data_IF_277804760391
#
_entry.id   IF_277804760391
#
_cell.length_a   1.000
_cell.length_b   1.000
_cell.length_c   1.000
_cell.angle_alpha   90.00
_cell.angle_beta   90.00
_cell.angle_gamma   90.00
#
_symmetry.space_group_name_H-M   'P 1'
#
loop_
_entity.id
_entity.type
_entity.pdbx_description
1 polymer ?
#
# COMPACT_ATOMS: atom_id res chain seq x y z
N UNK A 1 37.97 41.27 5.68
CA UNK A 1 38.59 41.97 6.32
C UNK A 1 39.10 41.26 7.39
N UNK A 2 40.33 41.63 8.44
CA UNK A 2 41.12 41.31 9.25
C UNK A 2 40.81 41.90 10.25
N UNK A 3 40.02 40.39 11.02
CA UNK A 3 39.26 41.27 12.26
C UNK A 3 40.24 41.10 13.88
N UNK A 4 40.74 40.22 13.89
CA UNK A 4 42.16 40.06 14.66
C UNK A 4 43.30 39.13 14.90
N UNK A 5 43.99 39.02 14.99
CA UNK A 5 45.41 38.21 15.03
C UNK A 5 45.56 37.82 16.28
N UNK A 6 45.09 36.65 16.88
CA UNK A 6 45.14 36.40 18.10
C UNK A 6 46.41 34.90 17.86
N UNK A 7 47.20 34.97 19.34
CA UNK A 7 48.76 34.08 19.32
C UNK A 7 47.70 32.64 20.29
N UNK A 8 47.67 31.51 19.21
CA UNK A 8 47.45 30.02 19.73
C UNK A 8 48.01 29.18 20.72
N UNK A 9 47.96 28.42 21.50
CA UNK A 9 48.50 27.45 21.82
C UNK A 9 49.39 26.28 21.01
N UNK A 10 48.91 26.61 19.61
CA UNK A 10 49.43 25.72 18.42
C UNK A 10 50.68 26.15 17.83
N UNK A 11 51.88 25.06 18.01
CA UNK A 11 53.20 25.36 16.99
C UNK A 11 53.34 24.86 16.09
N UNK A 12 53.50 24.93 14.62
CA UNK A 12 53.76 24.36 13.58
C UNK A 12 54.73 24.93 12.95
N UNK A 13 55.76 24.07 12.43
CA UNK A 13 56.80 24.00 11.42
C UNK A 13 57.08 22.75 10.35
N UNK A 14 57.90 22.50 9.60
CA UNK A 14 58.04 22.10 8.53
C UNK A 14 59.13 20.84 8.61
N UNK A 15 59.12 19.39 8.82
CA UNK A 15 60.16 18.83 8.96
C UNK A 15 60.93 18.80 7.21
N UNK A 16 62.12 19.40 7.17
CA UNK A 16 62.77 19.05 5.90
C UNK A 16 63.03 17.68 5.44
N UNK A 17 62.94 17.06 5.88
CA UNK A 17 63.11 15.24 5.44
C UNK A 17 61.83 14.51 4.99
N UNK A 18 60.61 14.95 5.74
CA UNK A 18 59.35 14.24 5.16
C UNK A 18 58.78 15.16 4.75
N UNK A 19 59.45 16.15 4.67
CA UNK A 19 58.37 17.45 3.65
C UNK A 19 57.20 17.54 4.11
N UNK A 20 56.90 17.81 5.69
CA UNK A 20 55.43 17.15 6.40
C UNK A 20 55.29 18.59 7.37
N UNK A 21 54.17 19.35 7.89
CA UNK A 21 53.88 19.67 8.72
C UNK A 21 54.10 19.11 9.94
N UNK A 22 54.87 19.68 11.10
CA UNK A 22 54.97 19.04 12.52
C UNK A 22 54.10 20.10 13.50
N UNK A 23 52.93 19.71 13.97
CA UNK A 23 52.19 20.06 15.08
C UNK A 23 52.24 20.01 16.40
N UNK A 24 52.55 20.69 17.19
CA UNK A 24 52.14 20.16 18.57
C UNK A 24 51.22 21.59 19.22
N UNK A 25 50.69 21.10 20.80
CA UNK A 25 50.27 22.48 21.35
C UNK A 25 51.36 22.13 22.86
N UNK A 26 51.57 23.74 22.57
CA UNK A 26 52.66 24.43 23.93
C UNK A 26 51.93 25.30 24.94
N UNK A 27 52.49 25.11 25.85
CA UNK A 27 51.82 26.68 26.91
C UNK A 27 52.14 27.95 26.26
N UNK A 28 51.64 29.10 27.06
CA UNK A 28 51.64 30.19 26.51
C UNK A 28 53.05 31.02 26.69
N UNK A 29 53.45 30.33 28.09
CA UNK A 29 54.71 30.82 28.32
C UNK A 29 55.68 30.43 27.39
N UNK A 30 55.91 29.24 26.62
CA UNK A 30 56.82 29.14 25.26
C UNK A 30 57.37 30.22 24.62
N UNK A 31 56.48 31.36 24.30
CA UNK A 31 56.96 32.44 23.47
C UNK A 31 56.36 32.06 22.06
N UNK A 32 57.45 32.56 20.99
CA UNK A 32 57.28 32.39 19.30
C UNK A 32 57.41 31.15 19.03
N UNK A 33 58.63 30.94 19.17
CA UNK A 33 59.36 29.51 18.71
C UNK A 33 59.75 28.32 19.78
N UNK A 34 59.37 27.40 19.25
CA UNK A 34 59.32 26.07 19.66
C UNK A 34 60.18 24.99 18.68
N UNK A 35 61.19 24.01 19.23
CA UNK A 35 61.63 22.91 18.88
C UNK A 35 60.72 21.62 19.26
N UNK A 36 59.73 20.83 17.84
CA UNK A 36 59.27 20.02 17.69
C UNK A 36 59.96 18.57 17.33
N UNK A 37 59.26 17.66 17.79
CA UNK A 37 60.08 16.23 16.97
C UNK A 37 59.13 15.61 16.49
N UNK A 38 60.30 15.20 14.82
CA UNK A 38 58.57 14.84 13.93
C UNK A 38 58.45 13.72 14.49
N UNK A 39 57.04 13.23 14.45
CA UNK A 39 56.77 11.76 15.05
C UNK A 39 57.32 10.89 13.91
N UNK A 40 57.77 11.08 13.07
CA UNK A 40 58.23 9.96 12.08
C UNK A 40 59.68 9.46 11.86
N UNK A 41 60.28 10.59 11.78
CA UNK A 41 61.96 11.07 11.49
C UNK A 41 62.58 11.44 13.09
N UNK A 42 62.19 11.92 13.59
CA UNK A 42 62.50 11.92 15.34
C UNK A 42 63.17 13.24 15.35
N UNK A 43 63.43 13.74 14.46
CA UNK A 43 64.45 15.04 14.07
C UNK A 43 63.96 16.25 14.36
N UNK A 44 64.61 17.29 15.16
CA UNK A 44 64.05 18.45 16.05
C UNK A 44 63.58 19.66 14.63
N UNK A 45 62.51 19.93 14.47
CA UNK A 45 61.52 21.01 13.78
C UNK A 45 61.39 22.19 14.23
N UNK A 46 62.12 23.38 13.70
CA UNK A 46 62.11 24.63 14.18
C UNK A 46 60.39 24.94 13.90
N UNK A 47 59.48 25.43 14.67
CA UNK A 47 58.35 25.72 14.65
C UNK A 47 58.15 27.19 15.36
N UNK A 48 57.09 27.69 14.98
CA UNK A 48 56.41 29.30 14.69
C UNK A 48 55.36 28.89 15.48
N UNK A 49 55.17 29.98 16.32
CA UNK A 49 53.45 29.77 16.92
C UNK A 49 52.46 30.11 15.83
N UNK A 50 51.40 29.44 15.71
CA UNK A 50 50.47 30.16 15.04
C UNK A 50 49.61 31.09 15.24
N UNK A 51 49.63 32.23 14.75
CA UNK A 51 48.91 33.03 14.73
C UNK A 51 47.48 32.89 14.05
N UNK A 52 46.65 32.77 14.47
CA UNK A 52 44.90 32.80 14.27
C UNK A 52 44.55 34.21 13.50
N UNK A 53 43.93 34.09 12.78
CA UNK A 53 43.21 35.59 11.83
C UNK A 53 41.86 35.23 11.83
N UNK A 54 41.05 35.77 12.88
CA UNK A 54 39.41 35.25 12.28
C UNK A 54 39.11 36.03 10.95
N UNK A 55 38.75 35.16 10.15
CA UNK A 55 37.81 36.50 8.88
C UNK A 55 36.32 35.61 8.82
N UNK A 56 36.08 36.22 7.86
CA UNK A 56 34.70 36.10 7.31
C UNK A 56 34.70 34.73 6.09
N UNK A 57 35.51 33.88 6.07
CA UNK A 57 36.02 33.40 5.23
C UNK A 57 36.21 31.71 5.49
N UNK A 58 34.89 31.07 4.96
CA UNK A 58 34.28 30.13 5.60
C UNK A 58 36.08 29.06 5.32
N UNK A 59 36.24 28.35 6.73
CA UNK A 59 36.95 27.40 6.51
C UNK A 59 37.02 25.85 5.59
N UNK A 60 37.60 25.67 5.01
CA UNK A 60 38.02 24.09 4.07
C UNK A 60 39.00 23.62 4.49
N UNK A 61 39.45 22.41 3.67
CA UNK A 61 40.10 21.68 3.76
C UNK A 61 41.54 22.41 3.20
N UNK A 62 41.93 23.20 2.99
CA UNK A 62 42.79 23.44 1.86
C UNK A 62 43.92 24.25 2.86
N UNK A 63 43.48 24.34 4.53
CA UNK A 63 44.16 24.67 5.12
C UNK A 63 44.86 23.65 5.81
N UNK A 64 44.43 22.56 5.85
CA UNK A 64 45.40 20.88 6.05
C UNK A 64 46.79 20.59 6.45
N UNK A 65 47.03 21.24 4.80
CA UNK A 65 48.31 20.73 4.48
C UNK A 65 49.18 22.30 4.48
N UNK A 66 49.15 23.11 5.46
CA UNK A 66 50.05 24.42 5.18
C UNK A 66 51.05 24.42 6.44
N UNK A 67 52.24 25.04 6.55
CA UNK A 67 53.59 24.91 6.91
C UNK A 67 53.58 26.22 7.84
N UNK A 68 52.99 27.19 7.06
CA UNK A 68 53.50 28.74 7.51
C UNK A 68 52.40 29.20 8.88
N UNK A 69 52.82 30.00 9.97
CA UNK A 69 52.29 30.41 10.88
C UNK A 69 51.05 31.50 10.97
N UNK A 70 50.74 31.48 9.67
CA UNK A 70 49.34 32.10 9.36
C UNK A 70 48.23 31.64 9.20
N UNK A 71 47.22 31.95 9.93
CA UNK A 71 45.91 31.33 9.28
C UNK A 71 44.95 32.69 9.14
N UNK A 72 44.14 32.76 8.09
CA UNK A 72 43.33 33.67 7.61
C UNK A 72 41.78 32.60 7.40
N UNK A 73 41.61 31.69 8.08
CA UNK A 73 40.35 30.91 7.91
C UNK A 73 39.18 31.81 9.37
N UNK A 74 38.17 31.10 9.21
CA UNK A 74 37.09 31.72 10.22
C UNK A 74 37.42 30.18 11.24
N UNK A 75 38.23 29.20 11.25
CA UNK A 75 38.68 28.06 11.96
C UNK A 75 39.07 28.61 12.97
N UNK A 76 40.28 29.61 12.98
CA UNK A 76 40.90 30.37 14.14
C UNK A 76 42.11 28.78 13.87
N UNK A 77 42.74 28.80 13.03
CA UNK A 77 43.56 27.64 13.00
C UNK A 77 43.47 26.62 13.36
N UNK A 78 42.09 25.81 13.62
CA UNK A 78 42.04 24.49 14.23
C UNK A 78 41.97 23.62 13.19
N UNK A 79 42.36 23.78 11.69
CA UNK A 79 42.94 22.76 10.59
C UNK A 79 44.35 22.92 9.90
N UNK A 80 44.57 24.42 10.59
CA UNK A 80 45.84 24.54 9.99
C UNK A 80 46.85 23.63 10.18
N UNK A 81 47.53 22.96 9.11
CA UNK A 81 48.63 22.26 9.09
C UNK A 81 48.63 20.72 9.97
N UNK A 82 46.92 20.55 9.85
CA UNK A 82 46.56 19.29 10.50
C UNK A 82 45.83 18.07 10.09
N UNK A 83 46.94 17.75 8.77
CA UNK A 83 46.56 16.80 7.70
C UNK A 83 47.39 15.87 8.57
N UNK A 84 48.11 16.00 9.19
CA UNK A 84 49.08 14.64 9.83
C UNK A 84 49.38 14.47 11.21
N UNK A 85 48.23 15.67 12.02
CA UNK A 85 49.09 15.46 13.93
C UNK A 85 48.57 13.48 13.84
N UNK A 86 49.49 12.57 14.17
CA UNK A 86 49.39 11.18 14.39
C UNK A 86 48.70 11.06 15.79
N UNK A 87 47.49 11.65 16.65
CA UNK A 87 46.88 11.75 17.44
C UNK A 87 45.62 12.21 17.39
N UNK A 88 44.79 12.08 15.91
CA UNK A 88 43.27 12.16 15.74
C UNK A 88 43.13 9.95 15.53
N UNK A 89 42.74 10.14 16.95
CA UNK A 89 42.09 8.82 17.25
C UNK A 89 41.69 8.02 16.23
N UNK A 90 41.50 7.71 14.97
CA UNK A 90 40.00 7.40 13.88
C UNK A 90 38.91 7.26 15.00
N UNK A 91 38.90 6.55 15.97
CA UNK A 91 37.70 6.57 16.40
C UNK A 91 36.94 7.39 17.29
N UNK A 92 37.53 8.52 17.38
CA UNK A 92 36.93 9.79 18.44
C UNK A 92 36.11 10.46 17.22
N UNK A 93 36.49 10.41 15.99
CA UNK A 93 35.96 11.50 14.61
C UNK A 93 35.06 11.02 13.99
N UNK A 94 35.18 9.68 14.26
CA UNK A 94 34.06 8.81 13.09
C UNK A 94 32.98 8.06 14.20
N UNK A 95 33.13 8.17 15.17
CA UNK A 95 31.77 7.70 16.09
C UNK A 95 30.89 9.01 16.58
N UNK A 96 31.46 10.12 16.82
CA UNK A 96 30.82 11.42 16.94
C UNK A 96 29.98 11.80 15.70
N UNK A 97 30.54 11.47 14.44
CA UNK A 97 30.36 11.92 13.02
C UNK A 97 29.17 10.77 12.68
N UNK A 98 29.14 9.77 13.26
CA UNK A 98 28.38 8.33 13.07
C UNK A 98 27.21 9.07 13.77
N UNK A 99 27.45 9.15 15.14
CA UNK A 99 25.88 9.20 16.34
C UNK A 99 25.26 10.93 15.72
N UNK A 100 25.70 11.96 15.22
CA UNK A 100 25.45 12.86 14.71
C UNK A 100 24.45 12.46 13.50
N UNK A 101 24.79 11.95 12.63
CA UNK A 101 24.39 11.33 11.22
C UNK A 101 22.94 10.69 11.77
N UNK A 102 22.88 9.50 12.61
CA UNK A 102 22.02 8.88 13.06
C UNK A 102 20.68 9.41 13.98
N UNK A 103 21.54 10.50 14.59
CA UNK A 103 20.64 11.73 15.47
C UNK A 103 19.98 12.36 14.31
N UNK A 104 20.49 12.60 13.08
CA UNK A 104 19.75 13.65 12.34
C UNK A 104 18.69 12.40 11.21
N UNK A 105 19.45 11.73 11.01
CA UNK A 105 18.24 10.78 10.17
C UNK A 105 17.18 10.24 11.33
N UNK A 106 17.24 9.82 12.65
CA UNK A 106 16.21 9.36 13.52
C UNK A 106 14.79 11.01 13.52
N UNK A 107 15.87 11.93 14.02
CA UNK A 107 14.88 13.30 13.70
C UNK A 107 14.23 13.78 12.66
N UNK A 108 14.68 13.37 11.21
CA UNK A 108 14.25 13.52 9.81
C UNK A 108 13.21 12.35 9.89
N UNK A 109 12.92 11.13 10.21
CA UNK A 109 12.57 10.06 10.17
C UNK A 109 11.10 10.27 10.95
N UNK A 110 11.41 10.85 12.11
CA UNK A 110 10.51 11.22 13.55
C UNK A 110 9.68 12.38 12.44
N UNK A 111 10.16 13.35 12.39
CA UNK A 111 9.19 14.35 11.58
C UNK A 111 8.41 14.16 10.12
N UNK A 112 8.75 12.64 9.26
CA UNK A 112 8.35 12.58 8.55
C UNK A 112 6.93 11.69 8.87
N UNK A 113 7.39 10.91 9.94
CA UNK A 113 6.14 9.95 10.87
C UNK A 113 5.28 11.03 11.26
N UNK A 114 5.78 12.10 12.17
CA UNK A 114 4.41 13.06 13.10
C UNK A 114 4.11 13.60 11.37
N UNK A 115 4.38 14.11 10.40
CA UNK A 115 3.17 14.43 9.07
C UNK A 115 2.46 13.65 8.43
N UNK A 116 2.77 12.52 8.62
CA UNK A 116 1.94 11.31 7.93
C UNK A 116 0.99 10.93 8.75
N UNK A 117 1.30 10.70 10.53
CA UNK A 117 -0.05 10.84 11.18
C UNK A 117 -0.93 11.85 10.92
N UNK A 118 -0.06 13.28 11.17
CA UNK A 118 -1.64 14.50 10.97
C UNK A 118 -2.55 14.34 9.90
N UNK A 119 -1.92 14.09 8.60
CA UNK A 119 -2.24 13.82 7.18
C UNK A 119 -3.45 11.98 7.46
N UNK A 120 -2.99 11.33 8.03
CA UNK A 120 -4.15 10.27 8.69
C UNK A 120 -4.57 10.70 9.65
N UNK A 121 -4.79 10.90 10.31
CA UNK A 121 -5.85 11.82 11.73
C UNK A 121 -6.55 12.36 10.89
N UNK A 122 -6.40 13.55 9.90
CA UNK A 122 -7.35 15.00 9.58
C UNK A 122 -8.23 13.70 8.80
N UNK A 123 -7.54 12.78 7.81
CA UNK A 123 -8.59 12.27 6.46
C UNK A 123 -9.49 11.38 7.19
N UNK A 124 -9.19 10.52 8.42
CA UNK A 124 -9.86 9.54 9.05
C UNK A 124 -11.18 10.67 9.90
N UNK A 125 -10.83 11.51 9.98
CA UNK A 125 -11.98 12.32 10.85
C UNK A 125 -12.72 12.73 9.80
N UNK A 126 -12.82 12.87 8.77
CA UNK A 126 -13.01 13.57 7.33
C UNK A 126 -13.77 12.33 6.82
N UNK A 127 -13.42 11.07 6.90
CA UNK A 127 -13.86 10.00 5.88
C UNK A 127 -13.45 8.84 6.61
N UNK A 128 -13.98 9.07 7.87
CA UNK A 128 -14.22 7.77 8.76
C UNK A 128 -14.86 6.55 8.60
N UNK A 129 -16.15 6.94 7.61
CA UNK A 129 -16.78 5.45 6.85
C UNK A 129 -15.89 4.61 5.87
N UNK A 130 -15.11 5.62 5.14
CA UNK A 130 -13.97 4.81 3.95
C UNK A 130 -12.79 4.25 4.85
N UNK A 131 -12.62 4.56 6.10
CA UNK A 131 -11.33 4.03 6.88
C UNK A 131 -11.49 2.81 7.37
N UNK A 132 -12.86 2.81 8.06
CA UNK A 132 -13.50 1.87 8.94
C UNK A 132 -13.82 0.49 7.63
N UNK A 133 -14.21 0.79 6.62
CA UNK A 133 -14.82 0.19 5.61
C UNK A 133 -13.15 -0.76 5.25
N UNK A 134 -12.16 0.46 4.55
CA UNK A 134 -10.83 -0.54 4.38
C UNK A 134 -10.38 -1.25 5.41
N UNK A 135 -10.44 -0.96 6.14
CA UNK A 135 -9.78 -1.45 7.65
C UNK A 135 -10.52 -3.09 7.83
N UNK A 136 -11.75 -3.05 7.51
CA UNK A 136 -11.94 -4.43 8.18
C UNK A 136 -12.72 -5.17 6.74
N UNK A 137 -11.78 -4.46 5.42
CA UNK A 137 -12.04 -4.99 3.99
C UNK A 137 -10.98 -6.63 4.16
N UNK A 138 -11.44 -7.39 3.92
CA UNK A 138 -10.46 -8.69 3.24
C UNK A 138 -10.43 -9.62 2.40
N UNK A 139 -11.45 -8.84 1.37
CA UNK A 139 -11.65 -9.46 0.22
C UNK A 139 -10.67 -9.59 -0.72
N UNK A 140 -10.90 -9.95 -2.14
CA UNK A 140 -10.14 -9.88 -2.88
C UNK A 140 -10.37 -9.27 -4.33
N UNK A 141 -10.22 -8.03 -3.90
CA UNK A 141 -10.81 -7.00 -5.11
C UNK A 141 -9.80 -6.22 -4.81
N UNK A 142 -8.45 -6.32 -6.26
CA UNK A 142 -7.59 -5.49 -6.41
C UNK A 142 -7.75 -3.61 -6.12
N UNK A 143 -8.99 -3.23 -6.91
CA UNK A 143 -8.97 -1.80 -6.56
C UNK A 143 -9.18 -1.63 -4.50
N UNK A 144 -9.60 -2.60 -4.20
CA UNK A 144 -9.90 -1.90 -2.47
C UNK A 144 -8.33 -2.08 -1.76
N UNK A 145 -7.84 -3.42 -2.66
CA UNK A 145 -6.15 -3.51 -1.61
C UNK A 145 -5.54 -2.28 -2.02
N UNK A 146 -5.77 -1.87 -2.90
CA UNK A 146 -4.47 -0.48 -3.91
C UNK A 146 -4.75 0.57 -2.68
N UNK A 147 -6.49 0.75 -2.61
CA UNK A 147 -6.74 1.66 -1.37
C UNK A 147 -6.25 1.43 -0.11
N UNK A 148 -6.26 0.24 0.73
CA UNK A 148 -5.79 0.23 1.30
C UNK A 148 -4.28 0.46 2.03
N UNK A 149 -3.70 -0.05 0.66
CA UNK A 149 -1.62 -0.09 1.08
C UNK A 149 -1.49 1.69 0.52
N UNK A 150 -2.60 2.32 -0.38
CA UNK A 150 -2.07 3.98 -0.20
C UNK A 150 -2.68 4.61 0.94
N UNK A 151 -3.57 4.08 1.96
CA UNK A 151 -4.10 4.87 2.93
C UNK A 151 -2.74 4.61 4.06
N UNK A 152 -2.46 2.78 3.95
CA UNK A 152 -1.07 3.06 4.86
C UNK A 152 0.14 3.90 4.65
N UNK A 153 0.38 3.71 3.43
CA UNK A 153 1.94 4.53 2.73
C UNK A 153 1.78 5.97 3.22
N UNK A 154 0.72 6.69 2.34
CA UNK A 154 0.34 8.30 1.99
C UNK A 154 -0.81 8.58 3.75
N UNK A 155 -1.21 8.09 3.95
CA UNK A 155 -2.29 8.33 5.21
C UNK A 155 -3.70 8.71 5.00
N UNK A 156 -3.74 9.04 3.43
CA UNK A 156 -4.86 9.59 2.78
C UNK A 156 -5.00 9.20 1.88
N UNK A 157 -6.17 9.21 1.25
CA UNK A 157 -6.83 9.08 -0.38
C UNK A 157 -7.03 10.55 -0.95
N UNK A 158 -7.20 10.56 -2.59
CA UNK A 158 -8.16 11.65 -3.11
C UNK A 158 -9.41 11.42 -2.51
N UNK A 159 -10.41 12.40 -2.70
CA UNK A 159 -11.86 12.57 -2.68
C UNK A 159 -12.27 11.74 -3.75
N UNK A 160 -11.27 11.52 -4.78
CA UNK A 160 -12.22 10.76 -5.81
C UNK A 160 -12.26 9.50 -5.75
N UNK A 161 -11.11 9.08 -4.91
CA UNK A 161 -10.71 7.36 -4.49
C UNK A 161 -11.27 7.46 -3.17
N UNK A 162 -11.54 7.79 -2.19
CA UNK A 162 -12.40 7.53 -0.90
C UNK A 162 -13.97 7.23 -1.84
N UNK A 163 -14.54 8.38 -2.50
CA UNK A 163 -16.13 7.81 -3.35
C UNK A 163 -15.59 7.02 -4.05
N UNK A 164 -14.74 6.49 -4.99
CA UNK A 164 -14.63 4.94 -5.25
C UNK A 164 -14.85 4.26 -3.97
N UNK A 165 -14.32 3.99 -3.14
CA UNK A 165 -14.61 3.17 -1.75
C UNK A 165 -16.29 2.92 -1.59
N UNK A 166 -16.34 4.38 -1.40
CA UNK A 166 -17.80 4.27 -0.55
C UNK A 166 -18.90 3.27 -1.92
N UNK A 167 -18.60 3.67 -2.94
CA UNK A 167 -19.59 2.70 -4.11
C UNK A 167 -19.33 1.20 -3.88
N UNK A 168 -18.09 1.05 -3.97
CA UNK A 168 -17.50 -0.55 -3.82
C UNK A 168 -18.25 -1.32 -2.44
N UNK A 169 -18.11 -0.26 -1.04
CA UNK A 169 -19.07 -0.34 0.32
C UNK A 169 -20.57 -1.02 0.02
N UNK A 170 -20.72 0.53 -0.86
CA UNK A 170 -22.64 0.59 -1.18
C UNK A 170 -22.64 -0.92 -1.50
N UNK A 171 -22.23 -0.90 -3.01
CA UNK A 171 -22.35 -2.43 -3.46
C UNK A 171 -22.26 -4.03 -2.85
N UNK A 172 -21.23 -3.62 -2.17
CA UNK A 172 -21.23 -4.93 -1.31
C UNK A 172 -22.57 -5.31 -0.64
N UNK A 173 -22.57 -4.18 0.44
CA UNK A 173 -23.96 -3.83 1.11
C UNK A 173 -24.98 -4.21 0.35
N UNK A 174 -25.57 -3.96 -0.35
CA UNK A 174 -26.91 -4.30 -1.38
C UNK A 174 -25.89 -6.13 -1.95
N UNK A 175 -25.64 -6.26 -2.30
CA UNK A 175 -24.93 -7.97 -2.46
C UNK A 175 -25.19 -8.45 -1.49
N UNK A 176 -24.94 -8.46 -0.36
CA UNK A 176 -24.62 -9.01 1.22
C UNK A 176 -26.55 -9.03 1.08
N UNK A 177 -27.51 -8.10 1.45
CA UNK A 177 -28.35 -8.06 1.66
C UNK A 177 -29.52 -8.91 0.27
N UNK A 178 -28.74 -8.91 -0.44
CA UNK A 178 -29.75 -9.57 -1.56
C UNK A 178 -30.08 -11.05 -1.29
N UNK A 179 -28.27 -11.29 -1.21
CA UNK A 179 -27.94 -12.86 -1.08
C UNK A 179 -28.88 -13.20 0.59
N UNK A 180 -28.68 -12.61 2.15
CA UNK A 180 -29.84 -12.54 2.80
C UNK A 180 -31.50 -12.81 2.45
N UNK A 181 -31.85 -12.03 1.21
CA UNK A 181 -32.85 -12.26 1.15
C UNK A 181 -33.31 -13.58 0.63
N UNK A 182 -32.31 -13.48 -0.38
CA UNK A 182 -32.65 -15.11 -0.96
C UNK A 182 -32.41 -16.33 0.01
N UNK A 183 -31.07 -16.01 0.58
CA UNK A 183 -31.19 -17.43 1.76
C UNK A 183 -32.41 -17.08 2.59
N UNK A 184 -33.16 -16.14 3.30
CA UNK A 184 -34.54 -16.34 3.84
C UNK A 184 -35.18 -17.00 2.97
N UNK A 185 -35.56 -16.70 2.09
CA UNK A 185 -36.46 -16.73 1.09
C UNK A 185 -36.09 -18.38 0.87
N UNK A 186 -35.08 -19.39 1.04
CA UNK A 186 -34.58 -20.36 0.76
C UNK A 186 -34.94 -21.25 2.09
N UNK A 187 -34.73 -20.63 3.46
CA UNK A 187 -35.05 -21.19 4.32
C UNK A 187 -36.55 -21.41 4.73
N UNK A 188 -37.34 -20.55 4.22
CA UNK A 188 -38.72 -20.39 4.62
C UNK A 188 -39.71 -21.72 3.45
N UNK A 189 -38.82 -21.84 2.34
CA UNK A 189 -39.22 -23.15 1.36
C UNK A 189 -39.70 -24.18 1.71
N UNK A 190 -41.07 -24.25 1.46
CA UNK A 190 -41.76 -25.49 1.69
C UNK A 190 -40.45 -27.11 1.02
N UNK A 191 -41.31 -28.24 1.41
CA UNK A 191 -40.62 -29.09 0.31
C UNK A 191 -41.03 -29.34 -0.69
N UNK A 192 -40.05 -29.18 -1.99
CA UNK A 192 -40.73 -29.72 -3.50
C UNK A 192 -41.54 -30.98 -3.59
N UNK A 193 -42.76 -30.56 -4.34
CA UNK A 193 -43.33 -31.54 -4.97
C UNK A 193 -43.17 -32.86 -5.46
N UNK A 194 -43.06 -34.17 -5.32
CA UNK A 194 -42.49 -35.16 -5.52
C UNK A 194 -43.43 -35.77 -6.54
N UNK A 195 -42.72 -37.06 -7.77
CA UNK A 195 -44.07 -37.54 -8.44
C UNK A 195 -44.21 -37.21 -9.88
N UNK A 196 -45.22 -37.26 -10.59
CA UNK A 196 -45.88 -36.58 -11.49
C UNK A 196 -46.76 -35.95 -10.92
N UNK A 197 -46.57 -34.49 -10.97
CA UNK A 197 -47.47 -33.17 -10.41
C UNK A 197 -47.39 -32.06 -11.83
N UNK A 198 -48.58 -31.52 -11.45
CA UNK A 198 -48.86 -30.20 -12.12
C UNK A 198 -48.03 -29.01 -11.46
N UNK A 199 -47.17 -28.46 -11.77
CA UNK A 199 -45.86 -27.71 -11.34
C UNK A 199 -46.27 -26.47 -11.72
N UNK A 200 -46.71 -25.31 -11.00
CA UNK A 200 -47.42 -23.67 -11.29
C UNK A 200 -46.30 -22.92 -10.64
N UNK A 201 -45.76 -21.95 -11.25
CA UNK A 201 -44.94 -20.99 -10.49
C UNK A 201 -44.50 -20.13 -11.81
N UNK A 202 -43.65 -18.96 -11.09
CA UNK A 202 -42.53 -18.19 -11.83
C UNK A 202 -41.46 -18.15 -12.42
N UNK A 203 -41.26 -17.96 -13.41
CA UNK A 203 -39.62 -18.64 -13.88
C UNK A 203 -38.56 -17.24 -13.66
N UNK A 204 -37.24 -17.84 -12.86
CA UNK A 204 -36.64 -16.92 -12.20
C UNK A 204 -35.73 -16.84 -13.21
N UNK A 205 -35.21 -17.76 -14.14
CA UNK A 205 -34.06 -17.56 -15.49
C UNK A 205 -34.07 -19.00 -16.07
N UNK A 206 -33.69 -18.59 -17.16
CA UNK A 206 -33.77 -19.55 -18.36
C UNK A 206 -32.25 -19.21 -18.99
N UNK A 207 -31.94 -20.80 -18.79
CA UNK A 207 -30.38 -20.85 -19.98
C UNK A 207 -30.26 -22.14 -20.62
N UNK A 208 -29.44 -21.76 -21.35
CA UNK A 208 -28.28 -22.71 -22.26
C UNK A 208 -27.66 -23.74 -21.96
N UNK A 209 -27.90 -24.73 -22.45
CA UNK A 209 -26.76 -25.89 -22.05
C UNK A 209 -26.55 -26.29 -23.73
N UNK A 210 -25.14 -26.38 -24.33
CA UNK A 210 -24.77 -27.55 -25.02
C UNK A 210 -25.14 -28.65 -24.60
N UNK A 211 -26.02 -29.08 -25.80
CA UNK A 211 -26.21 -30.62 -25.65
C UNK A 211 -25.16 -31.70 -26.04
N UNK A 212 -24.91 -32.14 -25.28
CA UNK A 212 -23.76 -33.35 -25.60
C UNK A 212 -24.01 -34.31 -26.86
N UNK A 213 -23.51 -34.05 -28.00
CA UNK A 213 -23.10 -34.55 -28.73
C UNK A 213 -22.76 -34.06 -30.02
N UNK A 214 -22.12 -34.28 -31.32
CA UNK A 214 -21.87 -34.27 -32.59
C UNK A 214 -23.32 -33.37 -33.35
N UNK A 215 -24.18 -33.41 -32.88
CA UNK A 215 -25.12 -31.96 -33.27
C UNK A 215 -25.37 -30.90 -32.05
N UNK A 216 -24.99 -30.00 -32.96
CA UNK A 216 -24.84 -28.87 -32.44
C UNK A 216 -25.97 -27.82 -31.64
N UNK A 217 -26.99 -28.69 -31.15
CA UNK A 217 -28.02 -28.70 -30.57
C UNK A 217 -28.15 -27.79 -29.38
N UNK A 218 -29.35 -26.61 -29.24
CA UNK A 218 -28.83 -25.99 -27.75
C UNK A 218 -29.96 -26.75 -27.23
N UNK A 219 -29.84 -27.28 -25.53
CA UNK A 219 -31.16 -27.21 -25.12
C UNK A 219 -31.17 -26.17 -23.76
N UNK A 220 -32.38 -25.67 -23.70
CA UNK A 220 -32.68 -24.58 -22.76
C UNK A 220 -33.44 -25.10 -21.46
N UNK A 221 -33.12 -24.90 -20.14
CA UNK A 221 -33.44 -25.61 -19.28
C UNK A 221 -33.77 -23.88 -18.50
N UNK A 222 -35.22 -24.02 -17.50
CA UNK A 222 -35.33 -23.16 -16.95
C UNK A 222 -35.45 -23.27 -15.20
N UNK A 223 -35.49 -22.66 -14.47
CA UNK A 223 -35.93 -22.40 -12.29
C UNK A 223 -37.19 -21.89 -12.51
N UNK A 224 -38.33 -22.41 -12.06
CA UNK A 224 -39.29 -22.13 -12.15
C UNK A 224 -39.41 -21.73 -9.96
N UNK A 225 -40.00 -21.10 -9.90
CA UNK A 225 -40.30 -20.64 -8.44
C UNK A 225 -41.69 -20.74 -8.05
N UNK A 226 -41.74 -21.99 -7.06
CA UNK A 226 -43.23 -22.56 -6.88
C UNK A 226 -44.12 -21.70 -5.68
N UNK A 227 -45.48 -21.55 -5.34
CA UNK A 227 -45.81 -21.03 -4.08
C UNK A 227 -45.39 -21.75 -3.17
N UNK A 228 -45.12 -22.68 -2.79
CA UNK A 228 -44.62 -22.65 -1.53
C UNK A 228 -43.00 -22.53 -1.50
N UNK A 229 -42.46 -21.06 -1.93
CA UNK A 229 -40.69 -21.27 -2.03
C UNK A 229 -40.18 -22.22 -2.33
N UNK A 230 -40.59 -23.67 -3.07
CA UNK A 230 -39.72 -24.33 -3.08
C UNK A 230 -39.42 -24.08 -5.08
N UNK A 231 -38.22 -24.51 -5.78
CA UNK A 231 -37.50 -24.65 -7.09
C UNK A 231 -37.48 -26.02 -7.83
N UNK A 232 -38.17 -26.23 -8.83
CA UNK A 232 -38.35 -27.05 -9.28
C UNK A 232 -37.42 -26.27 -11.13
N UNK A 233 -36.17 -27.22 -11.08
CA UNK A 233 -35.21 -26.78 -12.85
C UNK A 233 -35.82 -28.02 -13.76
N UNK A 234 -35.97 -27.31 -14.83
CA UNK A 234 -36.91 -28.11 -15.85
C UNK A 234 -36.39 -27.86 -17.17
N UNK A 235 -36.43 -28.93 -18.16
CA UNK A 235 -36.12 -28.29 -19.30
C UNK A 235 -37.35 -27.62 -20.02
N UNK A 236 -37.17 -26.21 -20.70
CA UNK A 236 -38.31 -25.25 -21.49
C UNK A 236 -39.25 -26.23 -22.52
N UNK A 237 -40.13 -26.40 -21.98
CA UNK A 237 -41.16 -27.13 -23.25
C UNK A 237 -41.30 -26.15 -24.57
N UNK A 238 -41.36 -26.81 -25.27
CA UNK A 238 -41.34 -26.24 -27.20
C UNK A 238 -42.87 -25.01 -27.09
N UNK A 239 -43.96 -25.35 -26.30
CA UNK A 239 -44.83 -24.51 -26.56
C UNK A 239 -44.71 -23.33 -25.76
N UNK A 240 -43.46 -23.26 -24.91
CA UNK A 240 -43.39 -21.71 -24.19
C UNK A 240 -42.28 -21.06 -24.97
N UNK A 241 -41.78 -21.93 -26.08
CA UNK A 241 -40.60 -21.75 -26.73
C UNK A 241 -41.01 -20.10 -27.99
N UNK A 242 -41.64 -18.91 -27.77
CA UNK A 242 -42.94 -19.09 -28.52
C UNK A 242 -41.82 -17.75 -29.13
N UNK A 243 -41.02 -16.95 -28.37
CA UNK A 243 -40.46 -15.50 -29.01
C UNK A 243 -39.10 -15.59 -28.80
N UNK A 244 -38.46 -15.20 -29.36
CA UNK A 244 -37.08 -14.81 -29.46
C UNK A 244 -36.55 -13.19 -29.03
N UNK A 245 -36.82 -13.41 -27.72
CA UNK A 245 -36.57 -11.84 -26.80
C UNK A 245 -34.95 -12.86 -26.31
N UNK A 246 -33.81 -12.49 -26.71
CA UNK A 246 -32.62 -13.07 -26.70
C UNK A 246 -31.81 -11.98 -25.32
N UNK A 247 -32.29 -12.10 -24.33
CA UNK A 247 -31.36 -11.14 -23.52
C UNK A 247 -30.45 -12.61 -22.48
N UNK A 248 -28.96 -12.43 -22.44
CA UNK A 248 -28.52 -13.31 -21.67
C UNK A 248 -29.51 -13.42 -20.18
N UNK A 249 -29.81 -15.49 -20.03
CA UNK A 249 -30.88 -15.50 -18.52
C UNK A 249 -32.11 -14.95 -18.87
N UNK A 250 -33.02 -15.02 -19.73
CA UNK A 250 -34.03 -14.33 -19.96
C UNK A 250 -34.17 -14.73 -21.61
N UNK A 251 -34.04 -16.06 -22.04
CA UNK A 251 -34.34 -16.65 -23.39
C UNK A 251 -36.02 -17.10 -23.05
N UNK A 252 -36.07 -16.65 -24.49
CA UNK A 252 -37.91 -16.50 -24.94
C UNK A 252 -38.55 -15.69 -24.21
N UNK A 253 -37.76 -15.29 -23.45
CA UNK A 253 -38.87 -13.60 -22.58
C UNK A 253 -39.54 -13.78 -21.40
N UNK A 254 -39.37 -15.44 -20.85
CA UNK A 254 -39.90 -15.99 -19.85
C UNK A 254 -39.67 -15.15 -18.34
N UNK A 255 -38.87 -15.21 -18.08
CA UNK A 255 -38.15 -14.49 -17.01
C UNK A 255 -39.31 -13.75 -15.96
N UNK A 256 -39.72 -14.02 -15.43
CA UNK A 256 -40.50 -13.17 -13.96
C UNK A 256 -42.09 -13.83 -15.33
N UNK A 257 -42.18 -14.73 -16.22
CA UNK A 257 -43.65 -15.12 -16.62
C UNK A 257 -44.04 -16.18 -15.63
N UNK A 258 -45.49 -16.39 -15.19
CA UNK A 258 -46.17 -17.53 -14.44
C UNK A 258 -46.34 -18.58 -15.25
N UNK A 259 -46.30 -20.42 -15.46
CA UNK A 259 -46.31 -20.85 -16.30
C UNK A 259 -46.93 -22.18 -15.46
N UNK A 260 -47.25 -22.93 -16.18
CA UNK A 260 -48.19 -24.10 -15.94
C UNK A 260 -47.60 -25.17 -16.81
N UNK A 261 -47.31 -26.66 -15.64
CA UNK A 261 -47.06 -27.61 -17.04
C UNK A 261 -47.02 -28.81 -16.06
N UNK A 262 -46.89 -30.31 -16.58
CA UNK A 262 -47.04 -31.49 -16.00
C UNK A 262 -45.66 -31.85 -16.56
N UNK A 263 -45.09 -32.38 -15.25
CA UNK A 263 -43.81 -33.02 -15.13
C UNK A 263 -43.40 -34.24 -13.96
N UNK A 264 -42.74 -35.04 -14.23
CA UNK A 264 -42.17 -36.23 -13.03
C UNK A 264 -40.74 -35.25 -12.60
N UNK A 265 -41.24 -34.86 -11.17
CA UNK A 265 -40.14 -34.18 -10.25
C UNK A 265 -39.50 -34.90 -9.29
N UNK A 266 -38.12 -34.98 -9.19
CA UNK A 266 -37.34 -35.44 -8.12
C UNK A 266 -36.99 -34.32 -7.31
N UNK A 267 -37.27 -34.83 -6.14
CA UNK A 267 -36.47 -33.71 -4.80
C UNK A 267 -34.66 -34.06 -5.36
N UNK A 268 -33.85 -33.39 -5.14
CA UNK A 268 -32.75 -33.25 -4.94
C UNK A 268 -31.80 -33.75 -3.68
N UNK A 269 -30.79 -34.60 -3.55
CA UNK A 269 -30.37 -35.06 -2.47
C UNK A 269 -29.55 -34.06 -1.55
N UNK A 270 -29.94 -33.82 -0.33
CA UNK A 270 -29.33 -32.72 0.44
C UNK A 270 -30.09 -31.36 0.20
N UNK A 271 -31.22 -31.46 -0.32
CA UNK A 271 -32.18 -30.02 -0.35
C UNK A 271 -33.43 -30.51 -1.00
N UNK A 272 -34.55 -30.35 0.13
CA UNK A 272 -35.77 -30.77 0.48
C UNK A 272 -36.68 -29.42 -0.74
N UNK A 273 -35.87 -28.74 -0.66
CA UNK A 273 -36.57 -27.39 -1.15
C UNK A 273 -36.56 -27.06 -2.71
N UNK A 274 -35.69 -28.47 -2.95
CA UNK A 274 -35.61 -27.85 -4.56
C UNK A 274 -35.59 -29.54 -5.45
N UNK A 275 -36.18 -29.32 -6.72
CA UNK A 275 -36.09 -30.95 -7.38
C UNK A 275 -35.77 -30.16 -9.06
N UNK A 276 -36.01 -31.40 -9.53
CA UNK A 276 -35.66 -31.72 -10.94
C UNK A 276 -36.98 -32.16 -11.75
N UNK A 277 -37.44 -31.49 -12.52
CA UNK A 277 -38.47 -32.09 -13.27
C UNK A 277 -38.17 -32.58 -14.71
N UNK A 278 -38.78 -33.96 -15.00
CA UNK A 278 -38.07 -34.41 -16.20
C UNK A 278 -39.19 -34.54 -16.96
N UNK A 279 -39.53 -34.79 -18.52
CA UNK A 279 -40.30 -34.80 -19.21
C UNK A 279 -41.72 -33.64 -18.97
N UNK A 280 -41.53 -32.66 -19.09
CA UNK A 280 -42.42 -31.74 -18.84
C UNK A 280 -43.89 -31.48 -20.45
N UNK A 281 -44.87 -31.59 -20.24
CA UNK A 281 -45.89 -32.11 -21.27
C UNK A 281 -47.21 -30.76 -20.24
N UNK A 282 -48.03 -30.56 -21.64
CA UNK A 282 -49.28 -29.56 -21.28
C UNK A 282 -48.81 -28.63 -20.92
N UNK A 283 -47.54 -27.60 -21.32
CA UNK A 283 -46.92 -26.44 -21.03
C UNK A 283 -48.23 -24.84 -21.40
N UNK A 284 -48.23 -24.09 -20.35
CA UNK A 284 -49.18 -23.12 -20.38
C UNK A 284 -48.57 -21.96 -19.60
N UNK A 285 -48.61 -20.69 -20.50
CA UNK A 285 -48.01 -19.58 -20.07
C UNK A 285 -49.52 -18.82 -19.71
N UNK A 286 -49.38 -18.78 -17.81
CA UNK A 286 -50.27 -18.34 -17.29
C UNK A 286 -50.34 -16.77 -17.42
N UNK A 287 -49.43 -16.04 -17.32
CA UNK A 287 -48.94 -14.67 -17.29
C UNK A 287 -47.71 -14.42 -17.68
N UNK A 288 -47.96 -13.37 -18.83
CA UNK A 288 -46.80 -13.01 -19.16
C UNK A 288 -45.90 -11.95 -18.23
N UNK A 289 -44.57 -12.39 -18.52
CA UNK A 289 -43.44 -11.66 -17.69
C UNK A 289 -43.97 -9.78 -18.11
N UNK A 290 -43.80 -9.03 -16.76
CA UNK A 290 -43.91 -7.50 -17.23
C UNK A 290 -42.56 -7.12 -18.33
N UNK A 291 -43.56 -6.03 -19.02
CA UNK A 291 -42.58 -5.69 -20.21
C UNK A 291 -41.36 -4.73 -19.20
#
# INVERSE_FOLDING_TARGET
>A
MIISSTPTYTFLGQCQRCIRPVRAEQPDTAGDRAQLTCPECQRTVPASRLYATRSTTACDGACMSAVGPNCSCSCEGANHGRSWSTLITEELTVGDALAAFRAKAAAEAARRAARLKRIADAFAARHRDVVEFLRDYDGDFQFLSDMQDKLREAGELSEAQAEGVRRCAERAAQRSAERAKREAARASAGPVPTGKVRVEGVVLTVKDYDAPGPSWSTTYKMLVALDNGSRVWSTVPKALAISYATTKGNWFGLRGARIAFTATVTAKNGDPSFGTASRPTGAELLVPAAA
#
